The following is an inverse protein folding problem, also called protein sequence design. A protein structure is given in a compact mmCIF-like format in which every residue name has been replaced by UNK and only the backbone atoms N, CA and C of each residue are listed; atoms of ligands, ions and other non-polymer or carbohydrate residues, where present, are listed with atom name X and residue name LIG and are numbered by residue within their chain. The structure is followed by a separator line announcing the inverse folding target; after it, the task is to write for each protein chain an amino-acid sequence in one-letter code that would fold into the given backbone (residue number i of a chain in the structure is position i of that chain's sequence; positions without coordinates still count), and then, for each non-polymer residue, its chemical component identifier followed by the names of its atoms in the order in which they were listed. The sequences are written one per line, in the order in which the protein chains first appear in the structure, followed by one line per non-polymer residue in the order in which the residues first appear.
data_IF_958800349300
#
_entry.id   IF_958800349300
#
_cell.length_a   1.000
_cell.length_b   1.000
_cell.length_c   1.000
_cell.angle_alpha   90.00
_cell.angle_beta   90.00
_cell.angle_gamma   90.00
#
_symmetry.space_group_name_H-M   'P 1'
#
loop_
_entity.id
_entity.type
_entity.pdbx_description
1 polymer ?
#
# COMPACT_ATOMS: atom_id res chain seq x y z
N UNK A 1 -4.83 -11.59 -0.88
CA UNK A 1 -5.69 -10.91 -0.46
C UNK A 1 -5.84 -9.93 -0.34
N UNK A 2 -6.93 -8.78 -1.00
CA UNK A 2 -6.16 -7.77 -0.72
C UNK A 2 -8.16 -7.05 0.19
N UNK A 3 -7.66 -5.98 1.12
CA UNK A 3 -8.72 -5.66 2.21
C UNK A 3 -9.04 -4.60 2.02
N UNK A 4 -10.52 -4.33 1.35
CA UNK A 4 -10.73 -2.80 1.22
C UNK A 4 -12.21 -3.04 2.02
N UNK A 5 -11.95 -1.81 2.32
CA UNK A 5 -13.10 -0.66 3.42
C UNK A 5 -13.74 -0.11 2.12
N UNK A 6 -14.87 0.33 2.18
CA UNK A 6 -16.14 1.50 1.71
C UNK A 6 -16.60 2.22 2.98
N UNK A 7 -17.15 3.05 2.95
CA UNK A 7 -17.89 3.78 4.13
C UNK A 7 -18.40 5.16 3.44
N UNK A 8 -19.68 4.82 2.78
CA UNK A 8 -20.45 6.27 2.50
C UNK A 8 -21.83 5.95 2.62
N UNK A 9 -22.85 6.65 3.35
CA UNK A 9 -23.84 6.68 3.24
C UNK A 9 -24.95 6.52 1.98
N UNK A 10 -24.10 6.94 1.02
CA UNK A 10 -25.05 6.62 -0.60
C UNK A 10 -24.79 5.26 -0.89
N UNK A 11 -25.83 4.21 -0.78
CA UNK A 11 -25.77 2.56 -0.99
C UNK A 11 -25.10 2.38 -2.74
N UNK A 12 -26.09 3.34 -3.43
CA UNK A 12 -25.84 3.42 -5.15
C UNK A 12 -24.27 3.93 -5.21
N UNK A 13 -23.99 4.76 -4.87
CA UNK A 13 -22.67 4.83 -4.82
C UNK A 13 -21.35 3.83 -4.39
N UNK A 14 -21.63 2.99 -3.43
CA UNK A 14 -21.04 2.10 -2.58
C UNK A 14 -20.97 0.88 -3.85
N UNK A 15 -22.03 0.75 -4.10
CA UNK A 15 -22.25 -0.16 -5.60
C UNK A 15 -21.84 0.03 -6.74
N UNK A 16 -21.49 0.89 -7.20
CA UNK A 16 -20.70 1.37 -8.54
C UNK A 16 -19.09 1.19 -8.03
N UNK A 17 -18.70 1.40 -6.92
CA UNK A 17 -17.13 1.90 -6.25
C UNK A 17 -17.20 0.54 -6.14
N UNK A 18 -17.62 -0.25 -5.51
CA UNK A 18 -17.55 -2.00 -5.28
C UNK A 18 -17.50 -2.55 -6.90
N UNK A 19 -18.08 -2.11 -7.86
CA UNK A 19 -18.37 -2.52 -8.91
C UNK A 19 -16.61 -2.41 -9.54
N UNK A 20 -16.73 -1.21 -9.55
CA UNK A 20 -15.03 -0.84 -10.17
C UNK A 20 -13.95 -1.36 -9.57
N UNK A 21 -14.13 -1.94 -7.91
CA UNK A 21 -12.78 -2.38 -7.50
C UNK A 21 -12.68 -3.95 -8.24
N UNK A 22 -13.74 -4.12 -8.20
CA UNK A 22 -14.06 -5.87 -8.98
C UNK A 22 -13.31 -5.73 -10.19
N UNK A 23 -13.28 -4.90 -10.58
CA UNK A 23 -13.40 -4.76 -12.21
C UNK A 23 -11.54 -4.78 -12.34
N UNK A 24 -11.32 -3.93 -11.56
CA UNK A 24 -10.12 -3.41 -11.14
C UNK A 24 -9.12 -5.01 -11.01
N UNK A 25 -10.14 -4.68 -9.83
CA UNK A 25 -9.42 -7.24 -9.09
C UNK A 25 -9.08 -8.09 -10.14
N UNK A 26 -9.87 -8.16 -11.12
CA UNK A 26 -10.33 -9.19 -12.65
C UNK A 26 -9.04 -8.25 -13.54
N UNK A 27 -8.78 -7.27 -13.46
CA UNK A 27 -7.89 -7.42 -14.61
C UNK A 27 -6.34 -7.18 -14.15
N UNK A 28 -6.04 -6.37 -12.92
CA UNK A 28 -4.90 -7.00 -12.15
C UNK A 28 -4.69 -8.42 -11.83
N UNK A 29 -5.64 -9.53 -11.55
CA UNK A 29 -5.43 -10.60 -10.98
C UNK A 29 -5.22 -10.67 -9.62
N UNK A 30 -6.15 -9.52 -8.91
CA UNK A 30 -5.92 -9.46 -7.39
C UNK A 30 -6.87 -10.25 -6.91
N UNK A 31 -7.15 -10.85 -5.48
CA UNK A 31 -7.87 -11.39 -5.18
C UNK A 31 -7.96 -10.22 -3.95
N UNK A 32 -9.67 -9.78 -3.77
CA UNK A 32 -10.13 -8.89 -2.96
C UNK A 32 -11.10 -8.44 -2.46
N UNK A 33 -10.75 -8.69 -0.96
CA UNK A 33 -12.46 -9.18 -0.01
C UNK A 33 -12.85 -7.16 0.13
N UNK A 34 -14.02 -6.99 -0.19
CA UNK A 34 -14.48 -5.77 0.04
C UNK A 34 -15.70 -5.46 1.14
N UNK A 35 -15.66 -4.53 2.15
CA UNK A 35 -16.61 -4.44 3.06
C UNK A 35 -16.96 -3.14 2.96
N UNK A 36 -18.46 -3.22 3.16
CA UNK A 36 -19.19 -1.75 2.90
C UNK A 36 -19.99 -1.61 4.43
N UNK A 37 -19.68 -0.31 4.75
CA UNK A 37 -20.08 0.26 6.17
C UNK A 37 -21.35 1.57 5.71
N UNK A 38 -22.45 1.66 6.24
CA UNK A 38 -23.06 2.83 5.50
C UNK A 38 -23.08 4.10 6.69
N UNK A 39 -22.55 4.04 7.83
CA UNK A 39 -22.38 4.82 8.99
C UNK A 39 -20.70 4.76 9.84
N UNK A 40 -20.12 5.78 9.96
CA UNK A 40 -19.19 5.67 10.26
C UNK A 40 -19.02 5.02 11.85
N UNK A 41 -20.38 5.20 12.60
CA UNK A 41 -20.07 4.34 13.77
C UNK A 41 -20.13 2.99 13.96
N UNK A 42 -20.26 2.71 12.75
CA UNK A 42 -20.51 1.10 12.47
C UNK A 42 -19.01 0.41 12.11
N UNK A 43 -18.69 1.86 11.22
CA UNK A 43 -16.84 1.40 11.13
C UNK A 43 -16.22 1.22 11.78
N UNK A 44 -16.40 2.33 12.96
CA UNK A 44 -15.60 2.12 14.08
C UNK A 44 -15.70 1.19 14.96
N UNK A 45 -16.97 0.97 15.35
CA UNK A 45 -17.18 -0.29 15.84
C UNK A 45 -16.44 -1.45 15.81
N UNK A 46 -16.65 -2.05 14.51
CA UNK A 46 -16.20 -3.02 13.70
C UNK A 46 -14.44 -3.09 13.88
N UNK A 47 -13.98 -1.77 13.67
CA UNK A 47 -12.23 -1.60 13.71
C UNK A 47 -12.20 -1.96 15.34
N UNK A 48 -12.72 -1.29 16.26
CA UNK A 48 -12.81 -1.66 17.70
C UNK A 48 -13.01 -3.62 17.95
N UNK A 49 -13.68 -4.04 17.33
CA UNK A 49 -13.75 -5.15 18.29
C UNK A 49 -12.80 -6.25 17.12
N UNK A 50 -12.25 -5.79 16.23
CA UNK A 50 -12.08 -6.57 15.39
C UNK A 50 -10.51 -5.77 15.14
N UNK A 51 -9.24 -7.13 15.13
CA UNK A 51 -7.93 -6.52 14.94
C UNK A 51 -7.68 -6.53 13.18
N UNK A 52 -8.50 -6.50 12.33
CA UNK A 52 -8.23 -6.58 11.10
C UNK A 52 -7.85 -5.12 10.58
N UNK A 53 -7.03 -5.62 9.84
CA UNK A 53 -6.20 -4.42 9.38
C UNK A 53 -6.59 -4.15 7.72
N UNK A 54 -7.09 -2.94 7.26
CA UNK A 54 -7.80 -3.12 5.94
C UNK A 54 -6.70 -2.29 5.17
N UNK A 55 -6.36 -3.09 3.86
CA UNK A 55 -5.30 -2.44 3.14
C UNK A 55 -5.71 -0.96 2.73
N UNK A 56 -6.73 -0.60 2.37
CA UNK A 56 -6.95 0.66 1.79
C UNK A 56 -8.52 0.98 2.50
N UNK A 57 -9.23 2.25 2.59
CA UNK A 57 -10.27 2.62 2.94
C UNK A 57 -10.33 3.70 2.55
N UNK A 58 -11.95 3.36 1.40
CA UNK A 58 -12.71 4.50 0.39
C UNK A 58 -13.65 5.25 1.98
N UNK A 59 -13.49 6.17 2.35
CA UNK A 59 -14.06 7.19 3.08
C UNK A 59 -14.91 8.25 2.93
N UNK A 60 -16.30 8.75 2.88
CA UNK A 60 -17.09 9.39 2.82
C UNK A 60 -16.93 10.50 3.91
N UNK A 61 -16.44 11.89 3.24
CA UNK A 61 -16.40 12.96 4.24
C UNK A 61 -17.82 13.65 5.03
N UNK A 62 -18.54 13.64 4.30
CA UNK A 62 -20.06 14.16 4.50
C UNK A 62 -21.13 12.99 4.96
N UNK A 63 -20.51 12.35 5.42
CA UNK A 63 -21.59 10.83 6.58
C UNK A 63 -22.62 11.45 7.20
N UNK A 64 -23.69 11.05 7.14
CA UNK A 64 -25.44 11.48 7.66
C UNK A 64 -24.82 11.55 9.22
N UNK A 65 -24.31 10.84 9.82
CA UNK A 65 -24.69 10.82 11.39
C UNK A 65 -22.94 11.37 12.19
N UNK A 66 -22.12 11.29 11.23
CA UNK A 66 -20.37 11.49 11.95
C UNK A 66 -20.30 11.98 10.30
N UNK A 67 -18.60 13.20 10.92
CA UNK A 67 -17.37 13.38 9.67
C UNK A 67 -16.31 12.13 9.64
N UNK A 68 -16.55 11.89 8.13
CA UNK A 68 -15.38 10.82 8.11
C UNK A 68 -13.99 11.31 8.11
N UNK A 69 -13.85 12.53 8.50
CA UNK A 69 -12.26 13.64 8.84
C UNK A 69 -12.51 12.65 10.14
N UNK A 70 -13.30 12.74 11.25
CA UNK A 70 -13.25 12.07 12.59
C UNK A 70 -13.14 10.37 12.91
N UNK A 71 -13.11 9.87 11.42
CA UNK A 71 -13.45 8.78 11.55
C UNK A 71 -11.74 8.17 11.32
N UNK A 72 -11.39 9.12 10.74
CA UNK A 72 -10.15 8.96 9.92
C UNK A 72 -8.96 9.54 10.97
N UNK A 73 -9.52 10.30 12.31
CA UNK A 73 -9.01 10.88 13.49
C UNK A 73 -8.64 9.57 14.14
N UNK A 74 -10.03 8.79 14.00
CA UNK A 74 -10.04 7.72 15.03
C UNK A 74 -9.22 6.70 14.74
N UNK A 75 -8.94 6.14 13.24
CA UNK A 75 -7.99 4.86 13.26
C UNK A 75 -7.01 5.95 13.17
N UNK A 76 -6.34 6.70 13.02
CA UNK A 76 -4.80 7.33 13.47
C UNK A 76 -4.40 7.56 14.67
N UNK A 77 -5.59 7.96 15.50
CA UNK A 77 -4.85 8.60 17.00
C UNK A 77 -5.18 7.52 17.93
N UNK A 78 -7.12 6.94 18.37
CA UNK A 78 -7.08 5.80 18.66
C UNK A 78 -6.79 4.53 18.94
N UNK A 79 -6.61 3.95 17.15
CA UNK A 79 -5.99 2.81 17.12
C UNK A 79 -4.64 2.58 16.16
N UNK A 80 -3.71 3.98 16.25
CA UNK A 80 -2.67 4.03 15.94
C UNK A 80 -2.05 3.60 14.66
N UNK A 81 -3.27 2.90 14.30
CA UNK A 81 -3.34 2.73 12.31
C UNK A 81 -2.81 3.25 11.50
N UNK A 82 -1.38 3.45 11.17
CA UNK A 82 -1.26 4.14 10.45
C UNK A 82 -0.28 3.02 8.54
N UNK A 83 -0.84 2.18 9.06
CA UNK A 83 -1.38 0.95 7.94
C UNK A 83 -2.12 1.39 6.64
N UNK A 84 -3.47 1.50 7.12
CA UNK A 84 -4.28 1.76 6.47
C UNK A 84 -4.71 2.56 5.33
N UNK A 85 -4.10 2.43 3.89
CA UNK A 85 -4.25 3.70 3.08
C UNK A 85 -5.75 4.16 2.92
N UNK A 86 -6.17 5.54 3.28
CA UNK A 86 -7.41 6.28 3.81
C UNK A 86 -7.25 6.90 2.37
N UNK A 87 -8.29 6.64 1.28
CA UNK A 87 -8.68 7.34 0.30
C UNK A 87 -10.06 8.39 0.88
N UNK A 88 -10.38 9.59 0.51
CA UNK A 88 -11.42 10.31 0.99
C UNK A 88 -12.31 10.32 -0.40
N UNK A 89 -13.41 10.53 0.26
CA UNK A 89 -14.66 11.02 -1.15
C UNK A 89 -14.85 12.12 -0.42
N UNK A 90 -15.37 12.81 -1.40
CA UNK A 90 -16.34 14.10 -1.54
C UNK A 90 -16.78 14.58 -2.58
N UNK A 91 -18.36 15.15 -2.14
CA UNK A 91 -18.22 16.24 -3.49
C UNK A 91 -17.99 17.72 -3.73
N UNK A 92 -17.23 18.12 -2.43
CA UNK A 92 -16.63 19.02 -2.40
C UNK A 92 -14.87 18.92 -2.01
N UNK A 93 -14.24 20.16 -3.00
CA UNK A 93 -12.45 20.04 -2.71
C UNK A 93 -12.09 21.03 -1.98
N UNK A 94 -13.25 21.74 -1.29
CA UNK A 94 -12.46 22.18 -0.24
C UNK A 94 -12.35 22.10 1.30
N UNK A 95 -12.04 20.69 1.45
CA UNK A 95 -11.88 20.11 2.81
C UNK A 95 -10.63 19.81 3.11
N UNK A 96 -9.53 19.58 2.03
CA UNK A 96 -8.27 19.01 1.79
C UNK A 96 -7.73 19.58 2.55
N UNK A 97 -7.21 20.78 3.50
CA UNK A 97 -6.73 21.68 4.60
C UNK A 97 -7.06 20.47 5.64
N UNK A 98 -8.33 20.13 6.24
CA UNK A 98 -9.10 19.71 7.49
C UNK A 98 -8.06 18.28 7.44
N UNK A 99 -7.92 17.63 6.19
CA UNK A 99 -7.26 16.35 6.36
C UNK A 99 -5.61 16.22 6.47
N UNK A 100 -4.83 17.11 6.47
CA UNK A 100 -3.21 17.42 7.23
C UNK A 100 -3.11 16.23 8.11
N UNK A 101 -4.09 16.08 9.26
CA UNK A 101 -3.80 15.49 10.23
C UNK A 101 -4.12 13.85 10.19
N UNK A 102 -5.11 13.76 9.20
CA UNK A 102 -5.31 12.01 8.96
C UNK A 102 -4.26 11.85 8.34
N UNK A 103 -3.41 12.64 7.31
CA UNK A 103 -2.72 11.80 6.70
C UNK A 103 -2.83 10.69 5.17
N UNK A 104 -3.91 11.16 4.26
CA UNK A 104 -4.66 10.89 3.57
C UNK A 104 -3.59 10.09 2.85
N UNK A 105 -4.01 9.17 2.20
CA UNK A 105 -3.54 8.60 0.72
C UNK A 105 -3.62 9.34 -0.89
N UNK A 106 -4.93 9.64 -0.42
CA UNK A 106 -5.50 10.34 -1.67
C UNK A 106 -6.62 10.81 -1.31
N UNK A 107 -7.28 11.68 -2.15
CA UNK A 107 -8.81 11.94 -2.32
C UNK A 107 -9.32 12.44 -3.72
N UNK A 108 -10.62 11.69 -3.66
CA UNK A 108 -11.74 11.27 -5.09
C UNK A 108 -12.48 12.63 -5.00
N UNK A 109 -13.24 13.26 -5.67
CA UNK A 109 -13.96 13.91 -6.15
C UNK A 109 -14.93 13.37 -6.55
N UNK A 110 -16.50 13.09 -6.37
CA UNK A 110 -17.55 12.86 -6.49
C UNK A 110 -17.89 13.55 -8.00
N UNK A 111 -17.89 12.85 -9.03
CA UNK A 111 -18.97 11.69 -9.57
C UNK A 111 -16.93 10.63 -9.93
N UNK A 112 -17.46 9.60 -8.76
CA UNK A 112 -15.87 8.86 -9.17
C UNK A 112 -16.44 8.23 -10.67
N UNK A 113 -15.27 7.32 -11.42
CA UNK A 113 -15.08 6.99 -12.40
C UNK A 113 -14.02 6.16 -12.57
N UNK A 114 -13.69 5.25 -13.21
CA UNK A 114 -12.89 4.17 -13.30
C UNK A 114 -11.21 4.56 -13.47
N UNK A 115 -10.83 5.34 -14.09
CA UNK A 115 -9.73 5.75 -14.64
C UNK A 115 -9.35 6.47 -12.78
N UNK A 116 -9.86 6.83 -12.71
CA UNK A 116 -9.25 7.76 -10.79
C UNK A 116 -9.25 6.75 -9.64
N UNK A 117 -10.07 5.75 -9.70
CA UNK A 117 -10.09 4.43 -8.92
C UNK A 117 -9.12 3.62 -9.52
N UNK A 118 -9.03 3.52 -10.92
CA UNK A 118 -8.13 2.62 -11.12
C UNK A 118 -6.53 3.05 -10.53
N UNK A 119 -5.85 4.40 -11.05
CA UNK A 119 -4.98 5.17 -10.70
C UNK A 119 -4.32 5.08 -8.79
N UNK A 120 -5.69 5.86 -7.92
CA UNK A 120 -5.76 5.44 -6.73
C UNK A 120 -5.09 3.75 -6.23
N UNK A 121 -5.72 2.72 -7.24
CA UNK A 121 -5.73 1.40 -6.37
C UNK A 121 -3.59 0.81 -7.40
N UNK A 122 -3.36 1.42 -8.25
CA UNK A 122 -2.23 1.10 -9.10
C UNK A 122 -1.06 1.76 -7.57
N UNK A 123 -1.42 2.84 -7.36
CA UNK A 123 -0.94 3.85 -5.95
C UNK A 123 -0.27 3.21 -4.89
N UNK A 124 -1.81 2.52 -4.70
CA UNK A 124 -1.77 2.00 -2.91
C UNK A 124 -1.20 0.84 -3.00
N UNK A 125 -1.31 -0.10 -4.34
CA UNK A 125 -0.30 -0.94 -4.34
C UNK A 125 0.97 -1.19 -4.11
N UNK A 126 1.57 -0.12 -5.72
CA UNK A 126 2.92 0.21 -4.77
C UNK A 126 3.40 0.37 -3.56
N UNK A 127 2.70 0.90 -2.63
CA UNK A 127 3.00 1.39 -1.47
C UNK A 127 2.90 -0.03 -0.30
N UNK A 128 1.66 -0.79 -0.37
CA UNK A 128 2.04 -1.72 0.11
C UNK A 128 2.83 -2.43 -0.71
N UNK A 129 2.97 -2.75 -1.86
CA UNK A 129 4.18 -3.89 -1.90
C UNK A 129 5.28 -3.37 -1.28
N UNK A 130 5.95 -1.91 -1.43
CA UNK A 130 6.47 -1.63 -0.39
C UNK A 130 6.67 -1.81 1.37
N UNK A 131 5.42 -1.71 1.94
CA UNK A 131 5.29 -1.52 3.44
C UNK A 131 4.96 -3.69 3.59
N UNK A 132 4.67 -4.21 2.59
CA UNK A 132 5.02 -5.33 2.56
C UNK A 132 5.80 -6.28 2.91
N UNK A 133 7.14 -5.72 2.65
CA UNK A 133 8.25 -5.83 2.40
C UNK A 133 8.50 -7.00 1.13
N UNK A 134 8.06 -6.75 0.49
CA UNK A 134 8.33 -8.03 -0.76
C UNK A 134 8.98 -7.02 -1.75
N UNK A 135 10.15 -7.88 -2.34
CA UNK A 135 11.06 -7.95 -3.55
C UNK A 135 10.29 -8.87 -4.55
N UNK A 136 10.15 -7.97 -5.58
CA UNK A 136 9.70 -8.93 -6.95
C UNK A 136 10.72 -8.48 -7.90
N UNK A 137 10.71 -9.70 -8.42
CA UNK A 137 11.84 -9.91 -9.84
C UNK A 137 11.52 -11.16 -10.92
N UNK A 138 11.42 -11.11 -12.19
CA UNK A 138 11.66 -11.87 -13.63
C UNK A 138 12.86 -12.47 -13.44
N UNK A 139 12.67 -14.06 -13.27
CA UNK A 139 14.12 -14.91 -13.70
C UNK A 139 13.49 -16.32 -13.79
N UNK A 140 14.03 -16.83 -14.74
CA UNK A 140 14.25 -18.32 -15.38
C UNK A 140 12.69 -18.61 -15.86
N UNK A 141 12.73 -17.55 -16.87
CA UNK A 141 10.37 -17.98 -17.25
C UNK A 141 9.37 -17.40 -16.19
N UNK A 142 10.09 -17.42 -14.97
CA UNK A 142 8.71 -16.64 -14.00
C UNK A 142 8.97 -15.84 -13.13
N UNK A 143 8.07 -15.16 -12.15
CA UNK A 143 7.59 -14.22 -11.27
C UNK A 143 7.97 -14.88 -10.16
N UNK A 144 8.89 -14.01 -9.30
CA UNK A 144 9.35 -14.87 -8.12
C UNK A 144 9.16 -13.28 -6.89
N UNK A 145 8.66 -13.88 -5.95
CA UNK A 145 8.27 -12.68 -4.73
C UNK A 145 9.48 -12.88 -3.53
N UNK A 146 10.13 -12.66 -2.56
CA UNK A 146 10.66 -12.56 -1.80
C UNK A 146 11.13 -11.03 -0.61
N UNK A 147 10.43 -11.58 0.42
CA UNK A 147 10.31 -10.20 1.68
C UNK A 147 11.90 -9.83 1.93
N UNK A 148 11.89 -8.55 1.53
CA UNK A 148 12.71 -7.63 2.29
C UNK A 148 13.70 -8.36 3.42
N UNK A 149 12.87 -8.50 4.29
CA UNK A 149 13.56 -9.31 5.59
C UNK A 149 14.68 -10.62 5.34
N UNK A 150 14.32 -11.40 4.08
CA UNK A 150 15.07 -12.56 3.91
C UNK A 150 16.47 -11.83 2.67
N UNK A 151 16.08 -10.96 2.02
CA UNK A 151 17.49 -10.09 1.42
C UNK A 151 18.60 -9.83 2.58
N UNK A 152 20.08 -10.20 2.21
CA UNK A 152 21.38 -9.90 2.99
C UNK A 152 21.38 -8.64 2.20
N UNK A 153 21.65 -9.01 0.91
CA UNK A 153 22.31 -7.88 -0.30
C UNK A 153 21.80 -7.76 -1.55
N UNK A 154 22.24 -7.62 -2.27
CA UNK A 154 22.49 -7.29 -3.86
C UNK A 154 23.27 -7.23 -4.08
N UNK A 155 23.96 -7.91 -4.93
CA UNK A 155 25.13 -8.07 -5.83
C UNK A 155 25.26 -7.73 -7.70
N UNK A 156 25.69 -7.51 -8.06
CA UNK A 156 25.68 -7.21 -9.67
C UNK A 156 27.34 -7.75 -10.16
N UNK A 157 27.22 -9.00 -11.13
CA UNK A 157 28.22 -9.14 -11.57
C UNK A 157 28.06 -9.80 -12.56
N UNK A 158 28.65 -9.18 -14.41
CA UNK A 158 28.39 -9.76 -15.34
C UNK A 158 26.90 -9.54 -15.94
N UNK A 159 26.18 -8.31 -15.60
CA UNK A 159 25.24 -7.82 -16.32
C UNK A 159 23.89 -8.67 -15.53
N UNK A 160 24.33 -9.67 -14.71
CA UNK A 160 23.17 -10.25 -13.48
C UNK A 160 23.66 -9.48 -12.45
N UNK A 161 22.14 -9.80 -11.77
CA UNK A 161 21.89 -9.06 -10.39
C UNK A 161 22.15 -10.42 -9.47
N UNK A 162 22.59 -10.66 -8.66
CA UNK A 162 22.28 -11.74 -7.47
C UNK A 162 21.41 -11.07 -6.01
N UNK A 163 20.50 -11.74 -5.81
CA UNK A 163 20.14 -11.72 -4.87
C UNK A 163 20.55 -12.71 -3.86
N UNK A 164 21.19 -12.11 -2.56
CA UNK A 164 21.40 -13.28 -1.34
C UNK A 164 20.69 -12.76 -0.46
N UNK A 165 20.38 -14.00 -0.10
CA UNK A 165 19.58 -14.70 0.98
C UNK A 165 19.90 -15.09 2.21
N UNK A 166 19.02 -15.36 3.33
CA UNK A 166 19.27 -15.93 4.32
C UNK A 166 19.80 -17.56 4.24
N UNK A 167 18.95 -17.64 3.40
CA UNK A 167 18.91 -18.94 2.87
C UNK A 167 19.52 -19.72 1.66
N UNK A 168 20.15 -18.75 1.11
CA UNK A 168 20.61 -19.06 -0.36
C UNK A 168 20.71 -18.01 -1.25
N UNK A 169 21.04 -18.27 -2.75
CA UNK A 169 21.62 -17.14 -3.82
C UNK A 169 20.06 -17.41 -4.76
N UNK A 170 19.63 -16.26 -5.49
CA UNK A 170 19.23 -16.33 -6.73
C UNK A 170 19.82 -15.39 -7.81
N UNK A 171 19.60 -15.53 -8.72
CA UNK A 171 20.01 -14.73 -10.09
C UNK A 171 19.10 -13.94 -11.09
N UNK A 172 19.22 -13.06 -11.37
CA UNK A 172 18.55 -12.57 -12.61
C UNK A 172 18.75 -11.74 -13.19
N UNK A 173 18.33 -11.43 -14.50
CA UNK A 173 18.52 -10.38 -15.23
C UNK A 173 17.91 -8.70 -15.08
N UNK A 174 18.80 -7.87 -14.75
CA UNK A 174 19.13 -6.61 -13.94
C UNK A 174 19.63 -5.48 -13.89
N UNK A 175 19.68 -4.06 -13.64
CA UNK A 175 20.73 -3.04 -12.93
C UNK A 175 20.53 -2.92 -11.33
N UNK A 176 21.34 -2.93 -11.13
CA UNK A 176 21.39 -2.66 -9.53
C UNK A 176 20.54 -1.28 -9.00
N UNK A 177 21.16 -0.27 -9.79
CA UNK A 177 20.92 1.18 -9.76
C UNK A 177 19.47 1.65 -10.16
N UNK A 178 18.68 0.22 -10.87
CA UNK A 178 16.74 0.41 -11.33
C UNK A 178 16.42 -0.31 -10.07
N UNK A 179 17.08 -1.29 -9.37
CA UNK A 179 16.52 -2.03 -7.79
C UNK A 179 16.86 -0.92 -6.82
N UNK A 180 17.99 0.16 -6.80
CA UNK A 180 18.34 0.90 -5.71
C UNK A 180 16.89 1.75 -5.40
N UNK A 181 16.32 2.67 -6.66
CA UNK A 181 14.84 3.16 -6.54
C UNK A 181 13.98 3.07 -6.50
N UNK A 182 13.63 1.47 -6.34
CA UNK A 182 12.47 0.72 -6.13
C UNK A 182 11.89 0.30 -4.28
N UNK A 183 13.45 -0.27 -3.62
CA UNK A 183 13.61 -1.08 -2.70
C UNK A 183 13.21 0.18 -1.39
N UNK A 184 13.15 -0.56 -0.39
CA UNK A 184 12.84 0.50 0.93
C UNK A 184 14.21 1.32 1.39
N UNK A 185 14.73 2.36 1.93
CA UNK A 185 15.36 3.06 2.65
C UNK A 185 16.77 2.77 3.89
N UNK A 186 16.17 1.25 4.01
CA UNK A 186 17.34 0.38 4.95
C UNK A 186 17.86 -0.10 3.99
N UNK A 187 17.92 -0.12 3.04
CA UNK A 187 19.16 -1.16 1.82
C UNK A 187 19.69 0.41 1.08
N UNK A 188 20.95 0.35 1.18
CA UNK A 188 21.97 1.13 0.86
C UNK A 188 23.32 0.62 -0.41
N UNK A 189 23.01 1.54 -1.11
CA UNK A 189 23.94 1.18 -1.99
C UNK A 189 26.05 1.80 -1.68
N UNK A 190 26.43 0.69 -1.37
CA UNK A 190 27.68 0.80 -0.72
C UNK A 190 28.49 1.10 -1.84
N UNK A 191 28.70 0.30 -3.36
CA UNK A 191 29.20 0.67 -4.52
C UNK A 191 28.43 0.11 -5.35
N UNK A 192 29.54 0.46 -6.41
CA UNK A 192 28.35 0.04 -8.13
C UNK A 192 28.17 -1.00 -8.30
N UNK A 193 28.58 -2.05 -7.72
CA UNK A 193 28.30 -3.53 -7.73
C UNK A 193 26.99 -4.03 -6.42
N UNK A 194 27.26 -3.26 -5.40
CA UNK A 194 26.88 -3.56 -4.09
C UNK A 194 25.77 -2.44 -3.40
N UNK A 195 24.48 -3.51 -3.02
CA UNK A 195 23.05 -2.62 -2.23
C UNK A 195 23.04 -3.91 -1.24
N UNK A 196 23.46 -3.13 0.07
CA UNK A 196 23.33 -3.76 1.45
C UNK A 196 21.69 -3.40 1.66
N UNK A 197 21.42 -4.38 2.95
CA UNK A 197 20.58 -4.27 3.64
C UNK A 197 21.13 -4.22 5.19
N UNK A 198 20.93 -2.44 5.40
CA UNK A 198 21.07 -2.11 5.99
C UNK A 198 21.53 -2.87 8.29
N UNK A 199 19.75 -3.36 8.09
CA UNK A 199 19.58 -4.16 9.07
C UNK A 199 20.26 -5.59 9.40
N UNK A 200 21.22 -5.99 8.90
CA UNK A 200 22.11 -6.78 8.99
C UNK A 200 23.52 -6.85 8.36
N UNK A 201 23.40 -5.53 8.98
CA UNK A 201 25.07 -5.03 9.42
C UNK A 201 25.32 -5.16 10.87
N UNK A 202 26.60 -5.91 11.19
CA UNK A 202 27.02 -6.23 12.71
C UNK A 202 27.90 -5.24 12.97
N UNK A 203 28.94 -4.75 11.38
CA UNK A 203 30.36 -3.89 11.89
C UNK A 203 30.50 -2.69 10.85
N UNK A 204 31.03 -1.82 11.19
CA UNK A 204 31.48 -1.02 10.30
C UNK A 204 32.63 -0.58 10.72
N UNK A 205 33.28 -0.69 10.26
CA UNK A 205 34.86 0.54 10.04
C UNK A 205 35.10 0.79 9.32
N UNK A 206 35.66 2.48 9.71
CA UNK A 206 36.09 3.66 8.58
C UNK A 206 37.68 3.26 9.06
N UNK A 207 38.07 3.62 7.23
CA UNK A 207 39.46 3.52 6.99
C UNK A 207 39.82 4.87 6.85
#
# INVERSE_FOLDING_TARGET
MFCIGICDDDEGLCGELEKMLYDYGKEHKIQMNIDIWYQGESLCRFLRENKKILDVLFLDIELLTTNGIEVGRFIREEQENMETAIVYISANSSHAMDLFRVQPTDFLIKPLDKIKVGNVMNRIQKISEVRKGIFEYFGSGYYFKVLYKEILYFSSQNKKVHLVLKDGQKEFNGKLKEIAKKIPGNFIQIHQSYLINFDYIEECSYE
#
